data_IF_665283230244
#
_entry.id   IF_665283230244
#
_cell.length_a   1.000
_cell.length_b   1.000
_cell.length_c   1.000
_cell.angle_alpha   90.00
_cell.angle_beta   90.00
_cell.angle_gamma   90.00
#
_symmetry.space_group_name_H-M   'P 1'
#
loop_
_entity.id
_entity.type
_entity.pdbx_description
1 polymer ?
#
# COMPACT_ATOMS: atom_id res chain seq x y z
N UNK A 1 32.01 -12.57 -40.53
CA UNK A 1 32.74 -11.55 -39.59
C UNK A 1 31.80 -10.56 -39.47
N UNK A 2 31.72 -9.68 -38.52
CA UNK A 2 30.77 -8.51 -37.77
C UNK A 2 31.60 -7.35 -37.69
N UNK A 3 30.88 -6.01 -38.07
CA UNK A 3 31.63 -4.83 -37.74
C UNK A 3 31.33 -3.91 -36.65
N UNK A 4 31.82 -3.55 -35.72
CA UNK A 4 31.61 -2.95 -34.68
C UNK A 4 30.39 -1.40 -35.10
N UNK A 5 29.31 -1.34 -34.23
CA UNK A 5 28.56 -0.31 -34.58
C UNK A 5 28.99 1.13 -33.85
N UNK A 6 29.78 0.86 -32.98
CA UNK A 6 30.33 2.40 -31.90
C UNK A 6 31.91 2.98 -32.56
N UNK A 7 32.78 1.73 -32.98
CA UNK A 7 34.12 2.19 -33.85
C UNK A 7 34.40 1.46 -35.26
N UNK A 8 33.90 0.58 -35.76
CA UNK A 8 33.66 0.00 -37.10
C UNK A 8 34.63 -1.22 -37.09
N UNK A 9 35.05 -1.10 -36.32
CA UNK A 9 36.38 -2.54 -36.14
C UNK A 9 35.39 -3.65 -36.39
N UNK A 10 36.09 -4.49 -37.49
CA UNK A 10 36.12 -6.32 -37.65
C UNK A 10 36.24 -6.68 -36.33
N UNK A 11 35.73 -7.50 -36.31
CA UNK A 11 35.47 -9.06 -34.98
C UNK A 11 34.85 -10.30 -35.91
N UNK A 12 35.10 -11.40 -35.00
CA UNK A 12 34.56 -12.55 -35.55
C UNK A 12 33.09 -12.80 -35.17
N UNK A 13 32.56 -13.83 -36.55
CA UNK A 13 30.97 -13.83 -36.13
C UNK A 13 30.78 -14.25 -34.88
N UNK A 14 29.65 -13.78 -33.94
CA UNK A 14 29.30 -13.91 -32.63
C UNK A 14 30.02 -13.47 -31.27
N UNK A 15 31.38 -12.51 -31.60
CA UNK A 15 32.20 -11.70 -30.53
C UNK A 15 30.74 -10.70 -29.95
N UNK A 16 30.74 -11.41 -28.17
CA UNK A 16 30.08 -10.46 -27.49
C UNK A 16 30.48 -9.32 -27.39
N UNK A 17 31.55 -8.68 -27.17
CA UNK A 17 31.99 -7.38 -27.08
C UNK A 17 33.15 -7.30 -28.29
N UNK A 18 33.12 -6.19 -28.39
CA UNK A 18 34.68 -5.56 -29.75
C UNK A 18 35.92 -5.05 -29.12
N UNK A 19 36.71 -6.32 -29.46
CA UNK A 19 37.84 -5.76 -29.28
C UNK A 19 39.16 -4.74 -29.20
N UNK A 20 38.52 -3.56 -30.39
CA UNK A 20 39.08 -2.49 -29.71
C UNK A 20 38.42 -1.54 -29.21
N UNK A 21 37.22 -1.40 -29.00
CA UNK A 21 36.61 -0.21 -28.17
C UNK A 21 35.69 -0.80 -26.77
N UNK A 22 35.67 -2.15 -26.82
CA UNK A 22 35.04 -3.29 -25.29
C UNK A 22 33.63 -2.77 -25.02
N UNK A 23 32.90 -2.52 -26.67
CA UNK A 23 31.50 -2.13 -26.62
C UNK A 23 31.21 -3.63 -26.25
N UNK A 24 29.83 -3.58 -26.17
CA UNK A 24 28.85 -4.80 -26.42
C UNK A 24 28.42 -4.70 -27.87
N UNK A 25 28.44 -5.72 -28.64
CA UNK A 25 27.86 -5.90 -30.04
C UNK A 25 26.60 -6.94 -30.04
N UNK A 26 26.03 -7.05 -28.57
CA UNK A 26 24.91 -7.20 -28.45
C UNK A 26 23.75 -6.60 -28.64
N UNK A 27 22.95 -6.07 -29.88
CA UNK A 27 22.02 -5.84 -29.44
C UNK A 27 21.09 -5.51 -28.34
N UNK A 28 21.20 -3.98 -27.63
CA UNK A 28 20.08 -3.65 -26.26
C UNK A 28 19.24 -4.81 -26.25
N UNK A 29 19.13 -5.71 -25.05
CA UNK A 29 17.79 -6.19 -24.88
C UNK A 29 16.95 -5.35 -24.61
N UNK A 30 15.92 -5.25 -25.95
CA UNK A 30 14.72 -4.48 -25.26
C UNK A 30 13.92 -5.35 -24.03
N UNK A 31 13.77 -4.46 -22.83
CA UNK A 31 12.71 -5.12 -21.78
C UNK A 31 11.47 -5.86 -22.70
N UNK A 32 11.41 -7.15 -22.52
CA UNK A 32 10.09 -7.91 -23.70
C UNK A 32 9.10 -7.18 -21.96
N UNK A 33 8.07 -6.50 -22.55
CA UNK A 33 6.69 -6.40 -21.74
C UNK A 33 6.80 -7.89 -21.48
N UNK A 34 6.64 -8.38 -19.82
CA UNK A 34 6.40 -9.24 -18.95
C UNK A 34 4.94 -9.32 -19.41
N UNK A 35 4.82 -9.95 -19.87
CA UNK A 35 3.16 -10.54 -19.87
C UNK A 35 2.93 -11.32 -18.29
N UNK A 36 1.89 -11.07 -17.58
CA UNK A 36 1.59 -11.89 -16.42
C UNK A 36 1.64 -13.17 -16.68
N UNK A 37 2.53 -14.10 -16.00
CA UNK A 37 2.20 -15.78 -16.12
C UNK A 37 0.74 -16.11 -15.85
N UNK A 38 0.28 -16.91 -16.74
CA UNK A 38 -1.00 -17.65 -16.43
C UNK A 38 -1.33 -18.45 -15.60
N UNK A 39 -0.22 -18.54 -14.59
CA UNK A 39 -0.92 -19.31 -13.52
C UNK A 39 -1.81 -18.25 -12.52
N UNK A 40 -1.40 -16.74 -12.15
CA UNK A 40 -1.96 -15.63 -11.83
C UNK A 40 -3.19 -15.00 -12.29
N UNK A 41 -4.04 -15.96 -13.21
CA UNK A 41 -5.07 -15.62 -13.66
C UNK A 41 -5.99 -16.41 -13.08
N UNK A 42 -7.60 -16.00 -12.48
CA UNK A 42 -8.57 -16.70 -12.83
C UNK A 42 -9.01 -17.02 -13.77
N UNK A 43 -9.25 -18.44 -13.84
CA UNK A 43 -9.90 -19.16 -15.04
C UNK A 43 -11.05 -17.51 -15.75
N UNK A 44 -11.72 -17.20 -15.30
CA UNK A 44 -12.77 -16.20 -15.38
C UNK A 44 -12.05 -15.04 -16.43
N UNK A 45 -10.99 -14.81 -15.27
CA UNK A 45 -10.26 -13.40 -16.01
C UNK A 45 -9.88 -13.73 -17.70
N UNK A 46 -9.42 -15.49 -17.66
CA UNK A 46 -8.90 -15.69 -18.72
C UNK A 46 -9.64 -15.52 -19.73
N UNK A 47 -10.97 -15.89 -19.81
CA UNK A 47 -12.03 -16.42 -20.50
C UNK A 47 -12.41 -14.50 -20.93
N UNK A 48 -12.78 -14.07 -20.23
CA UNK A 48 -13.33 -12.57 -20.39
C UNK A 48 -12.48 -11.53 -20.70
N UNK A 49 -11.29 -11.46 -19.82
CA UNK A 49 -9.82 -10.36 -20.05
C UNK A 49 -10.56 -8.98 -19.42
N UNK A 50 -10.54 -7.97 -20.06
CA UNK A 50 -11.53 -6.73 -19.46
C UNK A 50 -12.73 -6.84 -19.06
N UNK A 51 -13.64 -7.97 -19.92
CA UNK A 51 -14.50 -7.73 -19.65
C UNK A 51 -14.96 -8.77 -17.87
N UNK A 52 -13.98 -9.25 -17.63
CA UNK A 52 -14.70 -10.33 -16.38
C UNK A 52 -14.35 -9.40 -15.15
N UNK A 53 -14.27 -8.32 -14.37
CA UNK A 53 -14.27 -7.74 -13.88
C UNK A 53 -15.86 -7.04 -13.60
N UNK A 54 -16.15 -6.33 -14.84
CA UNK A 54 -17.29 -6.19 -15.20
C UNK A 54 -18.91 -6.58 -15.08
N UNK A 55 -18.43 -7.87 -15.59
CA UNK A 55 -19.36 -8.95 -15.32
C UNK A 55 -19.38 -9.28 -14.21
N UNK A 56 -18.64 -9.70 -13.51
CA UNK A 56 -18.26 -10.33 -11.62
C UNK A 56 -19.16 -8.94 -11.00
N UNK A 57 -19.07 -7.86 -11.39
CA UNK A 57 -19.69 -6.87 -10.85
C UNK A 57 -21.55 -6.63 -10.64
N UNK A 58 -21.38 -6.53 -12.24
CA UNK A 58 -23.01 -7.01 -12.46
C UNK A 58 -23.79 -8.04 -12.04
N UNK A 59 -23.14 -9.43 -11.80
CA UNK A 59 -23.72 -10.56 -11.33
C UNK A 59 -23.45 -10.38 -9.44
N UNK A 60 -22.59 -9.88 -9.05
CA UNK A 60 -23.63 -9.58 -7.63
C UNK A 60 -24.19 -8.36 -7.49
N UNK A 61 -24.60 -7.36 -8.61
CA UNK A 61 -25.42 -6.11 -8.57
C UNK A 61 -26.58 -6.93 -8.41
N UNK A 62 -26.68 -8.07 -9.55
CA UNK A 62 -28.04 -8.96 -9.62
C UNK A 62 -28.16 -9.75 -8.44
N UNK A 63 -27.86 -9.87 -7.71
CA UNK A 63 -27.89 -10.94 -6.21
C UNK A 63 -28.01 -9.82 -5.54
N UNK A 64 -27.72 -8.58 -5.18
CA UNK A 64 -28.06 -7.63 -4.39
C UNK A 64 -29.23 -7.20 -4.56
N UNK A 65 -29.82 -6.93 -5.91
CA UNK A 65 -31.28 -6.74 -6.18
C UNK A 65 -32.14 -8.07 -5.67
N UNK A 66 -32.04 -9.13 -5.85
CA UNK A 66 -32.81 -10.19 -5.41
C UNK A 66 -32.62 -10.46 -3.91
N UNK A 67 -31.69 -9.65 -2.87
CA UNK A 67 -31.64 -10.21 -1.98
C UNK A 67 -32.71 -8.88 -1.58
N UNK A 68 -32.51 -7.16 -2.39
CA UNK A 68 -33.64 -6.33 -1.95
C UNK A 68 -35.28 -6.85 -2.09
N UNK A 69 -35.23 -7.64 -3.07
CA UNK A 69 -36.80 -7.99 -3.21
C UNK A 69 -37.20 -9.14 -1.88
N UNK A 70 -36.23 -10.03 -1.62
CA UNK A 70 -36.41 -10.65 -0.86
C UNK A 70 -36.78 -10.04 0.71
N UNK A 71 -35.91 -9.12 0.87
CA UNK A 71 -36.28 -8.43 1.94
C UNK A 71 -37.28 -7.28 2.12
N UNK A 72 -37.96 -6.42 0.92
CA UNK A 72 -39.06 -6.32 0.58
C UNK A 72 -40.33 -6.95 0.73
N UNK A 73 -40.01 -8.41 0.32
CA UNK A 73 -41.37 -9.90 0.73
C UNK A 73 -41.31 -9.69 2.06
N UNK A 74 -39.98 -9.69 2.77
CA UNK A 74 -40.31 -10.16 4.32
C UNK A 74 -40.66 -8.82 5.20
N UNK A 75 -40.97 -7.81 4.71
CA UNK A 75 -41.16 -6.58 5.76
C UNK A 75 -42.48 -6.60 5.99
N UNK A 76 -43.12 -6.80 5.65
CA UNK A 76 -44.36 -7.22 6.65
C UNK A 76 -44.55 -8.09 8.01
N UNK A 77 -43.48 -8.62 7.94
CA UNK A 77 -43.20 -9.50 9.26
C UNK A 77 -41.89 -9.32 9.92
N UNK A 78 -41.31 -8.18 10.08
CA UNK A 78 -40.06 -7.87 10.12
C UNK A 78 -39.67 -6.65 10.16
N UNK A 79 -39.26 -5.91 11.10
CA UNK A 79 -38.25 -4.50 11.21
C UNK A 79 -37.24 -4.33 10.62
N UNK A 80 -36.36 -5.55 10.99
CA UNK A 80 -35.15 -5.45 10.11
C UNK A 80 -35.05 -5.44 8.89
N UNK A 81 -36.07 -6.46 8.56
CA UNK A 81 -35.93 -6.71 7.08
C UNK A 81 -36.23 -5.36 5.81
N UNK A 82 -37.75 -4.61 6.22
CA UNK A 82 -37.60 -3.40 5.98
C UNK A 82 -36.82 -2.31 6.24
N UNK A 83 -35.88 -2.25 6.74
CA UNK A 83 -34.59 -1.50 7.08
C UNK A 83 -33.74 -1.72 6.75
N UNK A 84 -33.50 -2.91 6.65
CA UNK A 84 -32.06 -3.51 5.73
C UNK A 84 -32.41 -3.34 4.13
N UNK A 85 -33.76 -3.78 3.49
CA UNK A 85 -34.23 -3.22 1.79
C UNK A 85 -33.66 -2.36 2.31
N UNK A 86 -34.51 -1.35 2.40
CA UNK A 86 -34.18 0.83 2.44
C UNK A 86 -32.77 0.74 2.40
N UNK A 87 -32.16 0.26 3.42
CA UNK A 87 -30.49 0.29 3.42
C UNK A 87 -29.91 0.13 1.88
N UNK A 88 -30.31 -1.36 1.69
CA UNK A 88 -29.37 -1.41 0.81
C UNK A 88 -29.19 -0.99 -0.25
N UNK A 89 -31.30 -0.75 -0.96
CA UNK A 89 -31.82 0.13 -2.08
C UNK A 89 -31.72 1.48 -2.37
N UNK A 90 -31.21 1.83 -0.97
CA UNK A 90 -30.93 3.40 -1.26
C UNK A 90 -29.34 3.86 -1.34
N UNK A 91 -28.63 2.73 -1.04
CA UNK A 91 -26.88 2.18 -1.28
C UNK A 91 -26.50 1.40 -2.50
N UNK A 92 -27.56 0.92 -3.30
CA UNK A 92 -27.35 0.41 -4.39
C UNK A 92 -26.15 0.57 -5.61
N UNK A 93 -26.30 2.26 -5.77
CA UNK A 93 -25.24 2.79 -6.67
C UNK A 93 -23.89 2.72 -6.26
N UNK A 94 -23.88 3.29 -4.54
CA UNK A 94 -22.40 3.27 -4.27
C UNK A 94 -21.92 1.52 -3.91
N UNK A 95 -22.66 0.42 -4.01
CA UNK A 95 -22.14 -0.76 -3.70
C UNK A 95 -21.42 -0.99 -5.13
N UNK A 96 -22.30 -0.38 -5.76
CA UNK A 96 -21.94 -1.07 -7.87
C UNK A 96 -20.86 -0.53 -7.78
N UNK A 97 -20.47 1.11 -7.70
CA UNK A 97 -19.28 1.45 -7.68
C UNK A 97 -18.20 0.78 -7.01
N UNK A 98 -18.56 0.47 -5.93
CA UNK A 98 -17.13 0.39 -5.08
C UNK A 98 -16.76 -1.02 -5.03
N UNK A 99 -17.80 -2.13 -5.37
CA UNK A 99 -17.42 -3.26 -6.31
C UNK A 99 -17.02 -3.04 -7.58
N UNK A 100 -17.38 -2.46 -8.29
CA UNK A 100 -16.80 -2.10 -9.63
C UNK A 100 -15.05 -1.94 -9.54
N UNK A 101 -14.65 -0.72 -8.81
CA UNK A 101 -13.78 -0.12 -8.43
C UNK A 101 -12.63 -1.43 -7.68
N UNK A 102 -13.07 -1.71 -6.76
CA UNK A 102 -12.68 -3.32 -6.25
C UNK A 102 -11.80 -4.51 -6.95
N UNK A 103 -13.42 -4.80 -8.46
CA UNK A 103 -12.64 -5.60 -9.27
C UNK A 103 -12.01 -5.47 -10.03
N UNK A 104 -11.69 -3.67 -10.65
CA UNK A 104 -10.75 -3.44 -11.31
C UNK A 104 -9.44 -3.31 -10.69
N UNK A 105 -9.36 -2.75 -9.13
CA UNK A 105 -8.12 -2.54 -8.74
C UNK A 105 -7.35 -4.04 -8.68
N UNK A 106 -8.33 -5.14 -8.18
CA UNK A 106 -7.59 -6.67 -8.46
C UNK A 106 -7.42 -6.58 -9.72
N UNK A 107 -7.59 -6.80 -11.16
CA UNK A 107 -7.52 -6.96 -12.34
C UNK A 107 -6.14 -6.06 -12.67
N UNK A 108 -6.45 -4.98 -12.41
CA UNK A 108 -4.70 -4.11 -12.54
C UNK A 108 -3.76 -4.30 -11.72
N UNK A 109 -4.10 -4.78 -10.66
CA UNK A 109 -2.98 -5.25 -9.51
C UNK A 109 -2.14 -6.16 -10.21
N UNK A 110 -2.58 -7.83 -11.15
CA UNK A 110 -1.84 -8.25 -11.52
C UNK A 110 -1.45 -8.32 -13.24
N UNK A 111 -2.14 -7.14 -13.98
CA UNK A 111 -1.38 -6.32 -15.46
C UNK A 111 0.17 -5.81 -15.02
N UNK A 112 -0.43 -4.40 -13.93
CA UNK A 112 0.85 -3.57 -13.97
C UNK A 112 0.75 -3.25 -12.50
N UNK A 113 1.43 -4.65 -11.93
CA UNK A 113 1.78 -4.65 -10.65
C UNK A 113 2.83 -3.05 -10.21
N UNK A 114 3.81 -2.39 -10.59
CA UNK A 114 4.39 -1.40 -10.50
C UNK A 114 3.77 -0.05 -10.98
N UNK A 115 2.77 -0.12 -11.59
CA UNK A 115 2.03 1.55 -11.70
C UNK A 115 0.99 1.26 -11.18
N UNK A 116 -0.17 0.14 -10.67
CA UNK A 116 -0.69 0.18 -9.73
C UNK A 116 -0.43 0.04 -8.48
N UNK A 117 0.83 0.03 -8.03
CA UNK A 117 1.07 -0.05 -6.67
C UNK A 117 1.37 1.10 -5.78
N UNK A 118 1.05 2.24 -7.00
CA UNK A 118 1.12 3.87 -6.08
C UNK A 118 -1.03 4.37 -6.04
N UNK A 119 -1.93 3.56 -6.58
CA UNK A 119 -3.24 3.71 -6.54
C UNK A 119 -3.55 2.67 -5.56
N UNK A 120 -3.18 1.61 -5.33
CA UNK A 120 -3.41 0.49 -4.47
C UNK A 120 -3.29 1.10 -3.02
N UNK A 121 -3.19 1.78 -2.66
CA UNK A 121 -3.17 2.03 -1.09
C UNK A 121 -4.39 3.14 -1.16
N UNK A 122 -4.93 3.82 -1.60
CA UNK A 122 -5.82 4.37 -1.97
C UNK A 122 -7.61 3.48 -1.98
N UNK A 123 -7.91 2.97 -2.95
CA UNK A 123 -8.48 1.77 -3.57
C UNK A 123 -8.77 1.38 -2.28
N UNK A 124 -7.66 0.61 -1.73
CA UNK A 124 -8.19 -0.47 -0.47
C UNK A 124 -8.45 0.23 0.80
N UNK A 125 -8.03 1.38 1.20
CA UNK A 125 -8.13 2.39 1.86
C UNK A 125 -10.09 2.97 1.98
N UNK A 126 -10.48 2.81 0.73
CA UNK A 126 -11.94 3.71 -0.13
C UNK A 126 -12.89 2.01 0.40
N UNK A 127 -12.62 1.09 0.07
CA UNK A 127 -13.41 -0.41 0.11
C UNK A 127 -13.13 -0.86 1.56
N UNK A 128 -12.20 -0.80 2.10
CA UNK A 128 -12.46 -0.96 3.58
C UNK A 128 -13.35 -0.48 3.81
N UNK A 129 -12.87 0.68 4.21
CA UNK A 129 -13.82 1.78 4.99
C UNK A 129 -15.21 1.61 4.98
N UNK A 130 -15.75 1.30 2.98
CA UNK A 130 -17.01 1.07 2.70
C UNK A 130 -17.24 -0.42 3.86
N UNK A 131 -16.82 -1.48 3.77
CA UNK A 131 -17.33 -2.54 4.47
C UNK A 131 -17.46 -2.56 6.03
N UNK A 132 -16.59 -1.76 6.29
CA UNK A 132 -16.74 -1.64 7.95
C UNK A 132 -17.92 -0.44 8.32
N UNK A 133 -18.24 0.66 7.10
CA UNK A 133 -19.56 1.56 7.11
C UNK A 133 -20.86 0.52 6.87
N UNK A 134 -20.62 -0.58 6.57
CA UNK A 134 -22.19 -1.27 6.08
C UNK A 134 -21.93 -2.22 7.48
N UNK A 135 -20.67 -2.82 8.08
CA UNK A 135 -20.71 -3.88 9.13
C UNK A 135 -21.43 -2.46 10.38
N UNK A 136 -20.70 -1.37 10.31
CA UNK A 136 -21.53 -0.91 11.61
C UNK A 136 -23.10 -0.56 11.46
N UNK A 137 -24.09 -0.10 10.01
CA UNK A 137 -24.98 -0.22 10.18
C UNK A 137 -25.92 -1.33 10.16
N UNK A 138 -25.28 -2.77 9.52
CA UNK A 138 -25.82 -3.77 10.23
C UNK A 138 -25.92 -3.91 11.96
N UNK A 139 -24.83 -3.43 12.31
CA UNK A 139 -25.08 -3.70 14.22
C UNK A 139 -26.10 -2.87 14.24
N UNK A 140 -26.43 -1.10 14.13
CA UNK A 140 -27.19 -0.96 14.01
C UNK A 140 -28.63 -1.11 14.08
N UNK A 141 -28.76 -1.83 12.76
CA UNK A 141 -30.15 -2.47 12.43
C UNK A 141 -30.76 -3.59 13.49
N UNK A 142 -29.43 -4.67 13.43
CA UNK A 142 -29.67 -5.85 14.69
C UNK A 142 -30.09 -4.89 16.11
N UNK A 143 -29.30 -4.23 16.45
CA UNK A 143 -29.48 -3.62 17.93
C UNK A 143 -30.75 -3.00 17.99
N UNK A 144 -31.09 -2.84 17.00
CA UNK A 144 -32.82 -1.94 17.28
C UNK A 144 -33.84 -2.83 17.34
N UNK A 145 -33.58 -4.24 16.79
CA UNK A 145 -34.88 -5.01 16.28
C UNK A 145 -34.73 -6.02 17.65
N UNK A 146 -33.37 -6.03 18.16
CA UNK A 146 -33.40 -6.32 19.60
C UNK A 146 -33.69 -6.27 20.82
N UNK A 147 -34.26 -6.59 21.65
CA UNK A 147 -35.08 -6.00 23.27
C UNK A 147 -34.20 -5.95 24.01
N UNK A 148 -33.10 -4.77 24.91
CA UNK A 148 -32.38 -4.88 25.38
C UNK A 148 -31.07 -4.94 24.81
N UNK A 149 -30.69 -4.73 24.13
CA UNK A 149 -29.04 -5.00 23.27
C UNK A 149 -28.78 -3.87 22.95
N UNK A 150 -28.64 -2.42 23.79
CA UNK A 150 -28.18 -0.85 23.47
C UNK A 150 -26.48 -1.18 23.06
N UNK A 151 -25.85 -2.15 23.62
CA UNK A 151 -24.78 -2.33 23.41
C UNK A 151 -24.51 -2.48 21.99
N UNK A 152 -25.37 -3.24 20.66
CA UNK A 152 -24.77 -3.19 19.88
C UNK A 152 -24.93 -1.81 18.46
N UNK A 153 -25.89 -1.72 19.06
CA UNK A 153 -26.30 0.28 18.56
C UNK A 153 -25.17 0.69 19.31
N UNK A 154 -24.72 0.94 20.20
CA UNK A 154 -23.56 1.76 20.86
C UNK A 154 -22.16 1.26 20.05
N UNK A 155 -22.21 0.32 19.83
CA UNK A 155 -20.80 -0.38 18.79
C UNK A 155 -20.79 -0.03 17.83
N UNK A 156 -22.41 0.44 16.93
CA UNK A 156 -22.44 0.81 15.35
C UNK A 156 -21.82 2.27 15.38
N UNK A 157 -22.43 2.94 16.39
CA UNK A 157 -22.70 4.61 16.17
C UNK A 157 -20.81 4.56 16.88
N UNK A 158 -20.17 3.96 17.80
CA UNK A 158 -18.73 4.15 17.87
C UNK A 158 -18.08 3.79 16.03
N UNK A 159 -18.31 2.52 15.72
CA UNK A 159 -17.75 2.14 14.77
C UNK A 159 -18.08 3.30 13.40
N UNK A 160 -18.91 4.14 13.32
CA UNK A 160 -18.88 4.95 12.56
C UNK A 160 -18.47 6.21 12.82
N UNK A 161 -18.66 7.11 13.94
CA UNK A 161 -17.26 7.87 14.26
C UNK A 161 -15.92 7.12 14.28
N UNK A 162 -15.33 6.41 14.75
CA UNK A 162 -13.64 5.92 14.37
C UNK A 162 -13.38 5.48 12.74
N UNK A 163 -14.56 5.59 11.53
CA UNK A 163 -14.25 5.49 10.40
C UNK A 163 -13.51 6.05 9.49
N UNK A 164 -13.62 7.29 9.88
CA UNK A 164 -12.48 8.04 9.04
C UNK A 164 -11.12 8.12 9.51
N UNK A 165 -11.08 7.83 11.19
CA UNK A 165 -9.77 7.74 11.75
C UNK A 165 -9.03 5.91 10.72
N UNK A 166 -9.97 5.15 10.23
CA UNK A 166 -9.65 4.03 10.26
C UNK A 166 -9.24 4.61 8.62
N UNK A 167 -9.98 4.85 7.71
CA UNK A 167 -9.56 5.16 6.68
C UNK A 167 -8.43 6.03 6.10
N UNK A 168 -7.46 6.93 7.58
CA UNK A 168 -6.21 7.62 7.00
C UNK A 168 -5.28 6.99 7.90
N UNK A 169 -5.72 5.51 8.48
CA UNK A 169 -4.61 4.90 9.04
C UNK A 169 -4.10 3.74 7.94
N UNK A 170 -5.46 3.41 7.16
CA UNK A 170 -4.96 2.58 6.35
C UNK A 170 -4.56 2.94 4.92
N UNK A 171 -4.94 3.97 4.86
CA UNK A 171 -4.33 5.11 3.19
C UNK A 171 -3.01 5.11 3.69
N UNK A 172 -2.55 5.67 4.94
CA UNK A 172 -1.06 5.98 5.56
C UNK A 172 0.27 5.12 5.39
N UNK A 173 -0.90 4.07 5.88
CA UNK A 173 0.30 2.67 6.58
C UNK A 173 0.31 1.72 5.06
N UNK A 174 -0.50 1.81 4.40
CA UNK A 174 -0.26 1.46 2.28
C UNK A 174 0.79 2.51 1.62
N UNK A 175 0.69 3.90 1.94
CA UNK A 175 1.85 4.78 1.29
C UNK A 175 2.92 4.33 2.21
N UNK A 176 3.08 3.98 2.83
CA UNK A 176 4.41 4.04 3.91
C UNK A 176 4.66 2.13 3.03
N UNK A 177 4.29 1.31 2.58
CA UNK A 177 4.16 0.18 2.13
C UNK A 177 5.07 0.63 1.04
N UNK A 178 3.79 1.05 0.55
CA UNK A 178 4.84 1.76 -1.04
C UNK A 178 6.18 2.10 -1.42
N UNK A 179 6.28 3.32 -0.34
CA UNK A 179 7.55 3.86 -0.03
C UNK A 179 8.76 3.21 0.20
N UNK A 180 8.57 2.77 1.21
CA UNK A 180 9.77 1.28 1.72
C UNK A 180 10.07 0.28 0.54
N UNK A 181 8.42 -0.27 -0.38
CA UNK A 181 8.98 -0.63 -1.27
C UNK A 181 9.78 -0.12 -2.61
N UNK A 182 9.46 0.98 -2.67
CA UNK A 182 10.48 1.66 -3.76
C UNK A 182 12.08 2.09 -3.26
N UNK A 183 12.25 2.17 -2.50
CA UNK A 183 13.94 2.27 -1.61
C UNK A 183 14.59 0.71 -1.69
N UNK A 184 14.22 -0.40 -2.05
CA UNK A 184 14.66 -1.84 -1.75
C UNK A 184 15.02 -2.06 -3.75
N UNK A 185 15.14 -0.75 -4.31
CA UNK A 185 15.72 -0.74 -5.57
C UNK A 185 17.52 -1.00 -5.46
N UNK A 186 18.15 -2.24 -6.21
CA UNK A 186 19.70 -2.81 -6.00
C UNK A 186 19.90 -1.20 -6.48
N UNK A 187 20.99 -0.84 -5.92
CA UNK A 187 22.00 0.12 -6.92
C UNK A 187 22.38 -0.58 -8.16
N UNK A 188 22.86 0.08 -9.04
CA UNK A 188 23.46 -0.56 -10.31
C UNK A 188 24.95 -0.53 -9.38
N UNK A 189 25.33 -2.46 -9.55
CA UNK A 189 26.45 -2.61 -9.53
C UNK A 189 27.45 -2.26 -10.52
N UNK A 190 28.75 -1.62 -10.25
CA UNK A 190 29.52 -0.91 -11.44
C UNK A 190 30.12 -2.48 -11.39
N UNK A 191 30.17 -2.30 -12.94
CA UNK A 191 30.46 -3.42 -14.01
C UNK A 191 32.14 -4.12 -12.93
N UNK A 192 32.11 -5.09 -12.66
CA UNK A 192 33.19 -5.29 -12.07
C UNK A 192 34.67 -5.70 -12.87
N UNK A 193 35.39 -4.21 -12.65
CA UNK A 193 36.75 -4.19 -13.57
C UNK A 193 37.62 -5.84 -13.37
N UNK A 194 38.96 -6.45 -13.82
CA UNK A 194 39.31 -7.74 -13.82
C UNK A 194 39.76 -7.69 -12.11
N UNK A 195 39.36 -8.92 -12.01
CA UNK A 195 39.41 -8.90 -10.66
C UNK A 195 41.32 -8.43 -10.37
N UNK A 196 41.73 -7.65 -9.23
CA UNK A 196 42.18 -7.84 -8.15
C UNK A 196 41.21 -8.22 -6.77
N UNK A 197 41.28 -9.41 -6.26
CA UNK A 197 41.15 -9.78 -4.73
C UNK A 197 41.46 -8.70 -3.85
N UNK A 198 40.65 -8.06 -2.91
CA UNK A 198 41.36 -7.10 -2.23
C UNK A 198 41.96 -8.15 -1.06
N UNK A 199 43.12 -7.94 -0.35
CA UNK A 199 44.17 -8.85 0.26
C UNK A 199 43.55 -9.14 1.50
N UNK A 200 43.67 -10.51 1.97
CA UNK A 200 43.04 -10.78 3.13
C UNK A 200 43.58 -10.15 4.49
N UNK A 201 43.29 -9.31 4.71
CA UNK A 201 43.89 -9.08 6.04
C UNK A 201 43.82 -7.74 7.10
N UNK A 202 42.12 -7.22 7.14
CA UNK A 202 42.03 -6.06 8.03
C UNK A 202 41.15 -6.65 9.11
N UNK A 203 41.20 -7.52 9.99
CA UNK A 203 39.89 -7.40 11.06
C UNK A 203 40.34 -5.86 11.27
N UNK A 204 38.92 -5.27 11.36
CA UNK A 204 38.87 -3.76 12.13
C UNK A 204 38.44 -4.37 13.55
N UNK A 205 39.49 -3.14 14.57
CA UNK A 205 39.55 -3.15 15.48
C UNK A 205 38.35 -2.98 15.90
N UNK A 206 37.64 -4.01 17.37
CA UNK A 206 36.11 -3.95 17.95
C UNK A 206 36.34 -1.78 18.31
N UNK A 207 34.63 -1.91 17.13
CA UNK A 207 34.60 -0.78 16.93
C UNK A 207 34.15 0.11 18.35
N UNK A 208 34.55 0.37 19.28
CA UNK A 208 33.71 1.22 20.52
C UNK A 208 32.63 1.65 19.90
N UNK A 209 31.20 1.21 20.18
CA UNK A 209 29.76 1.73 19.71
C UNK A 209 29.69 2.26 21.13
N UNK A 210 29.45 4.03 20.98
CA UNK A 210 29.46 4.37 22.18
C UNK A 210 27.60 4.38 22.39
N UNK A 211 27.13 4.13 23.77
CA UNK A 211 25.89 3.99 23.94
C UNK A 211 24.90 4.64 23.32
N UNK A 212 24.32 4.18 22.27
CA UNK A 212 23.29 5.36 21.24
C UNK A 212 22.42 6.17 22.91
N UNK A 213 22.44 7.73 23.39
CA UNK A 213 21.75 8.52 23.57
C UNK A 213 20.14 8.98 22.90
N UNK A 214 19.01 9.04 23.38
CA UNK A 214 18.41 9.57 22.14
C UNK A 214 18.63 11.12 22.01
N UNK A 215 18.68 11.42 21.14
CA UNK A 215 19.25 13.10 21.05
C UNK A 215 18.03 13.61 19.96
N UNK A 216 18.04 15.30 19.94
CA UNK A 216 17.40 15.08 18.41
C UNK A 216 18.25 15.51 17.22
N UNK A 217 17.60 14.86 16.48
CA UNK A 217 18.71 15.20 14.95
C UNK A 217 19.07 16.37 14.29
N UNK A 218 20.11 17.19 14.22
CA UNK A 218 20.76 18.57 13.93
C UNK A 218 21.24 18.01 12.48
N UNK A 219 20.96 17.49 11.35
CA UNK A 219 20.85 17.09 10.32
C UNK A 219 19.80 16.94 9.99
N UNK A 220 18.90 16.19 10.27
CA UNK A 220 17.72 16.21 9.70
C UNK A 220 16.46 16.73 10.23
N UNK A 221 16.71 17.69 10.12
CA UNK A 221 15.44 18.93 10.89
C UNK A 221 14.42 19.33 10.09
N UNK A 222 13.28 19.23 10.36
CA UNK A 222 12.05 19.82 9.38
C UNK A 222 11.25 20.88 10.62
N UNK A 223 11.11 20.22 11.71
CA UNK A 223 10.08 21.08 12.71
C UNK A 223 11.20 21.36 14.25
N UNK A 224 11.63 20.23 15.12
CA UNK A 224 12.36 20.08 15.82
C UNK A 224 13.29 19.03 16.27
N UNK A 225 13.53 18.24 14.95
CA UNK A 225 14.45 16.81 14.95
C UNK A 225 13.98 15.99 15.74
N UNK A 226 13.17 16.09 16.22
CA UNK A 226 12.82 14.90 17.27
C UNK A 226 12.67 13.67 16.43
N UNK A 227 12.01 13.75 15.06
CA UNK A 227 11.58 12.27 14.59
C UNK A 227 12.86 11.89 13.94
N UNK A 228 13.87 12.98 13.52
CA UNK A 228 15.33 12.55 12.89
C UNK A 228 16.09 11.83 14.08
N UNK A 229 15.92 12.13 14.96
CA UNK A 229 16.94 11.80 16.29
C UNK A 229 16.25 10.56 16.79
N UNK A 230 15.13 10.71 16.69
CA UNK A 230 14.17 8.78 16.71
C UNK A 230 14.81 7.68 16.12
N UNK A 231 14.00 8.51 14.62
CA UNK A 231 14.87 7.06 13.64
C UNK A 231 16.67 7.55 13.92
N UNK A 232 17.59 8.05 14.08
CA UNK A 232 19.05 7.56 14.21
C UNK A 232 19.23 6.92 15.20
N UNK A 233 18.35 6.96 16.83
CA UNK A 233 18.48 5.91 17.57
C UNK A 233 17.97 4.85 17.30
N UNK A 234 16.70 4.38 16.69
CA UNK A 234 15.95 3.09 16.14
C UNK A 234 16.88 2.66 14.80
N UNK A 235 17.80 3.59 14.39
CA UNK A 235 18.60 2.91 12.82
C UNK A 235 17.06 2.66 11.56
N UNK A 236 16.13 3.52 11.98
CA UNK A 236 15.15 3.64 10.87
C UNK A 236 15.48 4.60 9.98
N UNK A 237 14.27 4.99 9.08
CA UNK A 237 14.56 5.50 8.37
C UNK A 237 13.32 6.93 8.83
N UNK A 238 13.84 8.33 9.14
CA UNK A 238 13.21 9.48 9.62
C UNK A 238 12.36 9.84 9.28
N UNK A 239 11.81 8.90 7.56
CA UNK A 239 10.47 9.28 7.26
C UNK A 239 9.29 8.74 7.96
N UNK A 240 9.61 6.99 8.45
CA UNK A 240 8.69 6.40 8.75
C UNK A 240 8.13 6.91 10.52
N UNK A 241 9.60 7.46 10.92
CA UNK A 241 8.66 8.24 12.35
C UNK A 241 8.11 9.24 12.22
N UNK A 242 8.27 10.67 11.24
CA UNK A 242 7.51 11.33 10.79
C UNK A 242 5.96 10.94 10.80
N UNK A 243 5.80 10.07 10.22
CA UNK A 243 4.43 9.67 9.33
C UNK A 243 3.77 8.91 10.35
N UNK A 244 4.31 8.09 11.22
CA UNK A 244 3.67 7.98 12.80
C UNK A 244 3.32 8.88 13.46
N UNK A 245 4.31 9.81 13.68
CA UNK A 245 3.50 10.87 14.38
C UNK A 245 2.51 12.03 13.76
N UNK A 246 2.81 11.69 12.58
CA UNK A 246 1.28 12.84 11.78
C UNK A 246 -0.48 11.77 12.31
N UNK A 247 -0.29 10.11 12.38
CA UNK A 247 -1.32 9.58 12.09
C UNK A 247 -1.41 9.49 13.87
N UNK A 248 -0.27 9.57 14.93
CA UNK A 248 -1.04 9.72 16.18
C UNK A 248 -1.56 11.17 16.56
N UNK A 249 -1.15 11.98 15.29
CA UNK A 249 -2.04 12.96 16.15
C UNK A 249 -3.49 13.15 15.51
N UNK A 250 -3.41 12.63 14.12
CA UNK A 250 -4.87 12.71 13.90
C UNK A 250 -6.07 11.91 14.46
N UNK A 251 -5.32 10.46 14.69
CA UNK A 251 -6.01 9.65 15.47
C UNK A 251 -6.20 9.90 17.20
N UNK A 252 -5.22 10.65 17.69
CA UNK A 252 -5.49 11.19 19.34
C UNK A 252 -5.91 12.69 19.43
N UNK A 253 -6.67 13.07 18.57
CA UNK A 253 -6.96 14.19 18.54
C UNK A 253 -6.29 15.74 18.93
N UNK A 254 -4.53 15.60 18.78
CA UNK A 254 -3.37 16.38 19.07
C UNK A 254 -3.05 15.81 20.01
N UNK A 255 -3.14 14.79 21.33
CA UNK A 255 -2.38 14.52 22.32
C UNK A 255 -1.15 13.95 21.71
N UNK A 256 -0.96 13.41 20.57
CA UNK A 256 0.57 13.23 20.16
C UNK A 256 0.89 15.21 19.74
N UNK A 257 0.36 15.73 19.24
CA UNK A 257 0.94 17.21 19.68
C UNK A 257 1.79 17.36 20.58
N UNK A 258 0.60 17.41 21.87
CA UNK A 258 1.56 17.63 22.91
C UNK A 258 2.70 16.46 23.35
N UNK A 259 3.04 15.46 22.91
CA UNK A 259 3.80 14.49 23.41
C UNK A 259 5.26 14.84 22.59
N UNK A 260 4.98 15.25 21.33
CA UNK A 260 5.81 16.15 20.20
C UNK A 260 6.79 17.29 20.99
N UNK A 261 5.41 18.27 21.31
CA UNK A 261 5.78 19.43 22.08
C UNK A 261 6.95 19.09 23.22
N UNK A 262 6.85 18.05 24.54
CA UNK A 262 7.03 17.39 25.35
C UNK A 262 8.66 16.87 24.84
N UNK A 263 8.81 16.17 24.06
CA UNK A 263 9.78 15.51 23.61
C UNK A 263 10.85 16.41 22.71
N UNK A 264 10.19 17.29 22.14
CA UNK A 264 10.95 18.69 21.71
C UNK A 264 11.11 19.66 22.65
N UNK A 265 11.11 19.45 23.93
CA UNK A 265 11.69 20.60 25.36
C UNK A 265 12.69 19.64 25.91
N UNK A 266 12.19 17.76 25.72
CA UNK A 266 13.43 17.38 26.80
C UNK A 266 14.39 16.97 26.08
N UNK A 267 14.43 16.59 25.01
CA UNK A 267 16.00 15.71 24.19
C UNK A 267 16.37 17.19 24.14
N UNK A 268 18.22 16.74 24.56
CA UNK A 268 18.95 17.52 23.76
C UNK A 268 19.32 17.20 22.44
N UNK A 269 19.94 18.28 21.47
CA UNK A 269 20.33 18.27 20.25
C UNK A 269 21.45 17.96 20.67
N UNK A 270 21.58 17.26 19.08
CA UNK A 270 22.64 16.40 18.57
C UNK A 270 24.10 17.36 18.04
N UNK A 271 24.87 17.30 18.32
CA UNK A 271 26.08 17.93 18.32
C UNK A 271 26.33 18.18 16.51
#
# INVERSE_FOLDING_TARGET
MTYCPRCGALNEDQATFCIKCGSSMQPPVQPSKRLPSSHLQTSFDRTFKAAGPLIKTFLVTIFLLLVIEISQALSADSHFAESFGDFLSGNLLVFFVIILISSYSGYYSRLYPREHSFVSPIIAAVVVTFFLWVAANVFIFIGEDSVGNEVLVTMGDVLMSILYIIFLLILLLGYISVIMNLQKAPLPVPPSGPGMAPPASSVPPAEYQPVKRLMRSSRDRIVAGVCGGMAEYFGTDPFLVRVLWVVGLIASLGAFLLAYLVLAIVLPRSP
#
